data_IF_227065898615
#
_entry.id   IF_227065898615
#
_cell.length_a   1.000
_cell.length_b   1.000
_cell.length_c   1.000
_cell.angle_alpha   90.00
_cell.angle_beta   90.00
_cell.angle_gamma   90.00
#
_symmetry.space_group_name_H-M   'P 1'
#
loop_
_entity.id
_entity.type
_entity.pdbx_description
1 polymer ?
#
# COMPACT_ATOMS: atom_id res chain seq x y z
N UNK A 1 1.87 -16.24 -9.48
CA UNK A 1 1.11 -15.72 -8.61
C UNK A 1 0.96 -14.34 -8.89
N UNK A 2 -0.78 -13.54 -8.46
CA UNK A 2 -0.88 -12.58 -9.21
C UNK A 2 -0.17 -11.56 -8.06
N UNK A 3 -0.03 -10.42 -8.91
CA UNK A 3 0.96 -9.20 -8.18
C UNK A 3 -0.29 -8.27 -7.99
N UNK A 4 -0.50 -7.49 -6.72
CA UNK A 4 -1.53 -6.44 -6.63
C UNK A 4 -0.76 -4.84 -6.15
N UNK A 5 -0.55 -4.06 -6.43
CA UNK A 5 -0.32 -2.87 -5.95
C UNK A 5 -1.40 -2.03 -5.63
N UNK A 6 -1.39 -1.60 -4.41
CA UNK A 6 -2.64 -0.86 -3.41
C UNK A 6 -1.94 0.24 -3.00
N UNK A 7 -2.71 1.37 -3.42
CA UNK A 7 -2.55 2.87 -3.05
C UNK A 7 -3.27 3.25 -2.14
N UNK A 8 -2.74 3.67 -1.19
CA UNK A 8 -3.37 4.66 -0.19
C UNK A 8 -3.16 5.91 0.12
N UNK A 9 -3.71 7.17 0.65
CA UNK A 9 -3.34 7.91 0.90
C UNK A 9 -2.94 7.89 2.37
N UNK A 10 -2.53 8.48 3.04
CA UNK A 10 -1.76 7.62 4.84
C UNK A 10 -1.88 9.10 5.19
N UNK A 11 -2.45 9.42 6.65
CA UNK A 11 -1.92 10.42 7.92
C UNK A 11 0.07 10.14 7.98
N UNK A 12 0.33 9.36 7.56
CA UNK A 12 2.12 8.95 8.26
C UNK A 12 3.13 10.17 7.30
N UNK A 13 3.43 10.85 8.18
CA UNK A 13 4.63 12.31 7.93
C UNK A 13 5.90 12.12 8.43
N UNK A 14 6.04 11.35 9.06
CA UNK A 14 7.47 10.97 9.62
C UNK A 14 8.09 9.12 9.19
N UNK A 15 9.75 10.11 9.08
CA UNK A 15 10.50 8.51 8.92
C UNK A 15 10.59 7.41 9.71
N UNK A 16 9.95 7.92 11.02
CA UNK A 16 10.12 7.01 12.01
C UNK A 16 8.82 6.39 12.20
N UNK A 17 7.69 6.98 11.89
CA UNK A 17 6.25 6.28 11.84
C UNK A 17 6.46 5.30 10.43
N UNK A 18 6.93 5.70 9.35
CA UNK A 18 7.37 4.96 8.37
C UNK A 18 7.97 3.41 8.45
N UNK A 19 9.10 3.98 9.06
CA UNK A 19 9.80 2.65 9.73
C UNK A 19 8.96 1.47 10.37
N UNK A 20 8.53 2.22 11.69
CA UNK A 20 7.82 1.38 12.37
C UNK A 20 6.50 0.37 11.87
N UNK A 21 5.65 0.79 11.03
CA UNK A 21 4.54 0.67 10.91
C UNK A 21 4.37 -0.32 9.50
N UNK A 22 5.89 -0.12 8.68
CA UNK A 22 5.95 -1.29 7.18
C UNK A 22 6.68 -2.33 8.35
N UNK A 23 7.49 -1.91 8.91
CA UNK A 23 8.30 -3.03 9.88
C UNK A 23 6.92 -4.14 10.42
N UNK A 24 6.05 -3.50 10.97
CA UNK A 24 5.18 -4.22 11.49
C UNK A 24 3.84 -4.89 10.42
N UNK A 25 3.71 -3.86 9.19
CA UNK A 25 3.01 -4.90 8.39
C UNK A 25 3.52 -6.01 7.82
N UNK A 26 4.57 -6.12 7.52
CA UNK A 26 5.96 -7.75 7.14
C UNK A 26 5.38 -8.69 8.11
N UNK A 27 5.27 -8.21 9.54
CA UNK A 27 4.96 -9.58 10.77
C UNK A 27 4.07 -9.77 10.68
N UNK A 28 2.89 -9.17 10.40
CA UNK A 28 1.43 -9.37 10.56
C UNK A 28 0.85 -10.02 9.04
N UNK A 29 1.16 -9.60 7.93
CA UNK A 29 0.85 -10.40 6.64
C UNK A 29 1.75 -10.57 5.70
N UNK A 30 2.13 -12.08 5.48
CA UNK A 30 2.81 -12.29 4.68
C UNK A 30 2.41 -12.37 3.09
N UNK A 31 1.19 -11.88 3.18
CA UNK A 31 1.04 -11.25 1.57
C UNK A 31 1.68 -9.60 1.03
N UNK A 32 2.08 -9.16 1.94
CA UNK A 32 2.64 -7.56 1.82
C UNK A 32 3.90 -8.34 1.23
N UNK A 33 4.38 -7.75 0.34
CA UNK A 33 5.29 -8.42 -0.70
C UNK A 33 6.66 -6.65 -0.27
N UNK A 34 6.27 -5.81 -0.80
CA UNK A 34 6.66 -4.61 -0.20
C UNK A 34 6.20 -3.71 0.40
N UNK A 35 6.26 -2.79 0.64
CA UNK A 35 5.21 -1.44 1.15
C UNK A 35 6.69 -0.14 1.49
N UNK A 36 5.79 0.73 0.76
CA UNK A 36 6.68 2.18 1.08
C UNK A 36 5.66 3.30 1.27
N UNK A 37 6.39 4.38 1.79
CA UNK A 37 4.96 5.62 1.95
C UNK A 37 6.21 7.17 1.19
N UNK A 38 5.60 7.42 0.10
CA UNK A 38 6.40 8.66 -0.40
C UNK A 38 6.21 9.69 0.51
N UNK A 39 7.21 9.91 1.55
CA UNK A 39 6.87 11.73 2.11
C UNK A 39 7.61 12.78 1.70
N UNK A 40 7.54 13.06 0.44
CA UNK A 40 8.11 14.07 -0.39
C UNK A 40 6.58 14.40 -1.28
N UNK A 41 5.93 13.48 -1.55
CA UNK A 41 4.80 14.03 -1.86
C UNK A 41 3.79 14.30 -0.80
N UNK A 42 3.17 15.31 -1.75
CA UNK A 42 2.13 16.49 -0.81
C UNK A 42 0.62 15.59 -0.37
N UNK A 43 0.95 14.49 -0.98
CA UNK A 43 -0.16 13.01 -0.75
C UNK A 43 0.08 12.46 0.07
N UNK A 44 1.17 12.33 1.01
CA UNK A 44 1.73 10.95 1.40
C UNK A 44 1.64 9.70 0.96
N UNK A 45 1.78 9.45 -0.41
CA UNK A 45 0.92 7.98 -0.56
C UNK A 45 1.93 6.67 -0.20
N UNK A 46 1.15 6.07 0.36
CA UNK A 46 1.26 4.66 0.51
C UNK A 46 0.98 3.53 -0.53
N UNK A 47 2.55 2.91 -1.50
CA UNK A 47 2.00 2.16 -1.97
C UNK A 47 2.63 0.52 -1.37
N UNK A 48 1.45 -0.32 -1.37
CA UNK A 48 1.53 -1.83 -0.81
C UNK A 48 1.47 -2.62 -2.11
N UNK A 49 2.83 -3.30 -2.26
CA UNK A 49 2.58 -4.59 -3.04
C UNK A 49 2.12 -6.43 -2.50
N UNK A 50 1.43 -6.65 -2.56
CA UNK A 50 0.54 -7.87 -2.28
C UNK A 50 0.45 -8.47 -2.97
N UNK A 51 0.45 -10.09 -2.50
CA UNK A 51 -0.64 -11.24 -3.67
C UNK A 51 -1.77 -11.32 -3.31
N UNK A 52 -2.25 -10.66 -2.85
CA UNK A 52 -4.06 -10.69 -3.13
C UNK A 52 -4.25 -8.93 -2.52
N UNK A 53 -5.87 -9.07 -2.86
CA UNK A 53 -6.38 -7.46 -2.92
C UNK A 53 -6.90 -7.70 -1.49
N UNK A 54 -6.07 -7.21 -0.40
CA UNK A 54 -5.80 -7.01 1.14
C UNK A 54 -6.04 -5.49 1.82
N UNK A 55 -6.26 -4.70 0.89
CA UNK A 55 -6.72 -3.57 0.96
C UNK A 55 -7.76 -3.18 2.19
N UNK A 56 -8.79 -3.79 2.92
CA UNK A 56 -9.54 -3.84 4.03
C UNK A 56 -8.80 -4.18 5.10
N UNK A 57 -7.51 -5.19 4.82
CA UNK A 57 -6.67 -5.87 6.12
C UNK A 57 -6.39 -4.53 6.43
N UNK A 58 -5.08 -3.90 5.31
CA UNK A 58 -4.33 -2.90 5.86
C UNK A 58 -4.66 -1.62 6.07
N UNK A 59 -5.96 -1.31 6.06
CA UNK A 59 -6.82 -0.26 6.14
C UNK A 59 -7.34 -0.18 8.03
N UNK A 60 -7.89 -1.04 7.99
CA UNK A 60 -8.28 -1.51 9.71
C UNK A 60 -7.06 -1.81 10.49
N UNK A 61 -5.52 -2.43 9.42
CA UNK A 61 -4.32 -2.53 10.47
C UNK A 61 -3.89 -1.34 10.72
N UNK A 62 -4.08 -0.20 9.92
CA UNK A 62 -3.08 0.99 9.98
C UNK A 62 -4.40 2.00 10.76
N UNK A 63 -5.67 1.29 11.00
CA UNK A 63 -6.14 2.43 11.85
C UNK A 63 -6.03 2.17 13.26
N UNK A 64 -5.53 0.78 13.51
CA UNK A 64 -5.87 0.41 15.03
C UNK A 64 -4.22 1.04 15.54
N UNK A 65 -3.34 1.10 14.92
CA UNK A 65 -2.02 1.63 14.79
C UNK A 65 -2.08 3.37 14.85
N UNK A 66 -3.23 3.93 15.07
CA UNK A 66 -3.24 5.38 14.98
C UNK A 66 -3.12 6.20 14.12
N UNK A 67 -3.27 5.45 12.54
CA UNK A 67 -2.81 6.10 11.57
C UNK A 67 -4.33 6.15 10.09
N UNK A 68 -5.10 7.24 10.40
CA UNK A 68 -6.27 7.34 9.09
C UNK A 68 -5.71 6.98 7.40
N UNK A 69 -5.69 6.26 6.99
CA UNK A 69 -5.63 6.11 5.44
C UNK A 69 -6.65 6.21 4.12
N UNK A 70 -6.69 6.36 3.08
CA UNK A 70 -8.00 6.32 2.26
C UNK A 70 -7.24 5.62 1.44
N UNK A 71 -8.23 4.30 0.32
CA UNK A 71 -7.65 3.52 -0.34
C UNK A 71 -8.01 4.12 -1.66
N UNK A 72 -7.15 4.61 -2.35
CA UNK A 72 -7.08 5.20 -3.49
C UNK A 72 -7.53 4.04 -4.82
N UNK A 73 -6.79 3.46 -4.86
CA UNK A 73 -6.79 2.52 -6.67
C UNK A 73 -5.81 1.31 -5.87
N UNK A 74 -6.07 0.26 -6.94
CA UNK A 74 -5.59 -1.18 -7.00
C UNK A 74 -5.69 -1.81 -8.52
N UNK A 75 -3.77 -1.66 -8.07
CA UNK A 75 -3.46 -2.37 -10.27
C UNK A 75 -3.07 -4.07 -9.91
N UNK A 76 -3.25 -4.70 -10.99
CA UNK A 76 -2.95 -6.25 -10.98
C UNK A 76 -1.23 -5.97 -11.88
N UNK A 77 -0.48 -6.31 -11.31
CA UNK A 77 1.04 -6.84 -12.09
C UNK A 77 0.69 -7.93 -12.95
N UNK A 78 1.52 -7.82 -14.08
CA UNK A 78 2.49 -9.15 -15.02
C UNK A 78 3.26 -9.72 -13.92
N UNK A 79 4.27 -10.61 -14.75
CA UNK A 79 4.95 -11.28 -14.34
C UNK A 79 6.60 -10.16 -14.55
N UNK A 80 6.43 -9.42 -15.33
CA UNK A 80 7.34 -8.28 -15.68
C UNK A 80 7.11 -6.82 -15.27
N UNK A 81 6.22 -7.23 -14.11
CA UNK A 81 5.71 -5.63 -13.24
C UNK A 81 5.14 -4.30 -13.84
N UNK A 82 4.69 -4.73 -15.06
CA UNK A 82 3.60 -3.96 -15.81
C UNK A 82 2.56 -3.73 -15.40
N UNK A 83 1.38 -2.52 -15.39
CA UNK A 83 -0.02 -2.91 -15.08
C UNK A 83 -0.58 -3.54 -16.40
N UNK A 84 -1.43 -4.51 -15.80
CA UNK A 84 -2.55 -5.25 -16.63
C UNK A 84 -3.72 -4.82 -17.01
N UNK A 85 -3.99 -3.32 -16.33
CA UNK A 85 -5.16 -2.56 -16.75
C UNK A 85 -4.39 -1.18 -17.31
N UNK A 86 -4.09 -1.26 -18.60
CA UNK A 86 -4.04 0.36 -18.73
C UNK A 86 -5.25 1.22 -18.58
N UNK A 87 -5.19 2.50 -17.79
CA UNK A 87 -6.61 3.30 -17.82
C UNK A 87 -6.94 3.55 -18.84
N UNK A 88 -8.40 3.04 -19.28
CA UNK A 88 -9.33 3.49 -20.29
C UNK A 88 -9.59 5.26 -19.84
N UNK A 89 -9.06 5.80 -20.52
CA UNK A 89 -9.24 7.05 -20.94
C UNK A 89 -10.66 7.50 -21.54
N UNK A 90 -11.81 7.77 -21.21
CA UNK A 90 -13.04 8.06 -21.45
C UNK A 90 -12.84 9.60 -21.59
#
# INVERSE_FOLDING_TARGET
MKKYVLIFKTSIRTILDRSHLIGKLYQVSKEVKFATIDLDDEDFILRVESTKRNEDFISRFLLLEGHSVIFLAAFEKDELGRPLLQPAYY
#
